data_IF_020695634624
#
_entry.id   IF_020695634624
#
_cell.length_a   1.000
_cell.length_b   1.000
_cell.length_c   1.000
_cell.angle_alpha   90.00
_cell.angle_beta   90.00
_cell.angle_gamma   90.00
#
_symmetry.space_group_name_H-M   'P 1'
#
loop_
_entity.id
_entity.type
_entity.pdbx_description
1 polymer ?
#
# COMPACT_ATOMS: atom_id res chain seq x y z
N UNK A 1 14.09 8.89 -12.93
CA UNK A 1 14.89 8.82 -11.88
C UNK A 1 13.93 8.85 -10.32
N UNK A 2 12.75 8.57 -10.20
CA UNK A 2 12.11 8.45 -9.23
C UNK A 2 12.19 8.57 -8.17
N UNK A 3 12.68 9.88 -7.62
CA UNK A 3 12.92 10.06 -6.02
C UNK A 3 12.16 10.15 -5.09
N UNK A 4 11.06 10.21 -5.54
CA UNK A 4 9.95 10.24 -4.53
C UNK A 4 9.81 8.95 -3.86
N UNK A 5 9.50 8.15 -5.23
CA UNK A 5 9.59 6.93 -4.74
C UNK A 5 10.29 6.08 -3.75
N UNK A 6 11.66 6.63 -4.16
CA UNK A 6 13.34 6.54 -3.16
C UNK A 6 12.58 6.86 -2.03
N UNK A 7 12.59 7.50 -1.56
CA UNK A 7 12.18 8.68 0.36
C UNK A 7 10.81 7.73 0.27
N UNK A 8 9.80 7.54 -0.03
CA UNK A 8 8.65 7.20 0.37
C UNK A 8 8.69 4.98 1.04
N UNK A 9 9.75 4.37 0.30
CA UNK A 9 10.25 3.45 0.43
C UNK A 9 11.66 3.77 1.39
N UNK A 10 12.45 4.42 1.58
CA UNK A 10 13.27 5.02 2.79
C UNK A 10 12.43 5.06 4.23
N UNK A 11 11.20 5.40 3.94
CA UNK A 11 10.37 5.54 5.52
C UNK A 11 9.26 4.21 6.19
N UNK A 12 9.25 4.12 4.75
CA UNK A 12 7.90 3.32 5.06
C UNK A 12 8.23 1.78 4.57
N UNK A 13 7.62 0.79 5.26
CA UNK A 13 7.40 -0.93 4.14
C UNK A 13 6.14 -0.88 3.89
N UNK A 14 6.07 -0.78 2.94
CA UNK A 14 4.68 -1.26 2.23
C UNK A 14 4.40 -2.91 1.79
N UNK A 15 3.55 -3.39 2.50
CA UNK A 15 3.27 -4.67 2.75
C UNK A 15 1.41 -4.90 1.83
N UNK A 16 1.42 -6.24 2.10
CA UNK A 16 0.16 -6.67 1.67
C UNK A 16 -1.09 -6.38 2.99
N UNK A 17 -2.17 -6.24 2.14
CA UNK A 17 -3.07 -6.03 3.50
C UNK A 17 -3.42 -7.85 4.06
N UNK A 18 -3.97 -7.12 5.43
CA UNK A 18 -4.68 -8.87 6.01
C UNK A 18 -5.75 -8.97 5.79
N UNK A 19 -5.51 -10.54 5.63
CA UNK A 19 -7.42 -11.09 5.71
C UNK A 19 -8.00 -10.88 7.39
N UNK A 20 -8.93 -11.75 7.85
CA UNK A 20 -9.95 -11.62 8.88
C UNK A 20 -9.49 -12.65 9.87
N UNK A 21 -8.29 -13.70 9.43
CA UNK A 21 -7.27 -13.81 10.68
C UNK A 21 -5.94 -13.04 10.64
N UNK A 22 -5.81 -12.04 10.28
CA UNK A 22 -4.31 -11.62 10.35
C UNK A 22 -3.29 -12.26 8.84
N UNK A 23 -3.54 -13.49 8.19
CA UNK A 23 -3.01 -13.21 7.47
C UNK A 23 -2.70 -12.18 5.74
N UNK A 24 -1.75 -12.54 5.57
CA UNK A 24 -1.52 -11.52 4.03
C UNK A 24 -2.56 -12.35 3.08
N UNK A 25 -3.09 -11.06 2.31
CA UNK A 25 -3.72 -11.24 1.34
C UNK A 25 -2.70 -11.33 0.07
N UNK A 26 -2.71 -12.30 -1.01
CA UNK A 26 -2.20 -12.77 -2.07
C UNK A 26 -2.58 -11.61 -2.87
N UNK A 27 -1.60 -11.25 -3.14
CA UNK A 27 -1.93 -9.40 -5.08
C UNK A 27 -1.76 -10.19 -6.29
N UNK A 28 -3.05 -10.14 -6.53
CA UNK A 28 -3.59 -10.62 -7.79
C UNK A 28 -3.58 -9.31 -8.64
N UNK A 29 -2.69 -9.83 -9.70
CA UNK A 29 -3.30 -8.60 -11.18
C UNK A 29 -4.52 -8.79 -11.31
N UNK A 30 -5.16 -8.25 -11.16
CA UNK A 30 -6.96 -7.80 -11.49
C UNK A 30 -6.33 -6.50 -12.07
N UNK A 31 -6.58 -6.30 -13.67
CA UNK A 31 -6.83 -5.58 -14.48
C UNK A 31 -7.94 -4.62 -15.07
N UNK A 32 -8.02 -2.93 -14.95
CA UNK A 32 -9.01 -3.00 -15.53
C UNK A 32 -9.37 -2.82 -17.07
N UNK A 33 -10.71 -2.90 -17.25
CA UNK A 33 -10.80 -3.14 -18.45
C UNK A 33 -10.88 -1.66 -19.18
N UNK A 34 -11.00 -1.43 -20.26
CA UNK A 34 -11.28 0.06 -21.34
C UNK A 34 -9.59 -0.04 -22.17
N UNK A 35 -9.55 1.43 -22.52
CA UNK A 35 -8.72 1.36 -24.07
C UNK A 35 -7.28 1.40 -22.87
N UNK A 36 -7.22 1.93 -21.56
CA UNK A 36 -6.06 1.82 -21.10
C UNK A 36 -6.44 0.76 -20.05
N UNK A 37 -5.37 0.12 -19.36
CA UNK A 37 -5.28 -0.90 -18.63
C UNK A 37 -4.51 -0.44 -17.19
N UNK A 38 -4.82 -0.96 -16.18
CA UNK A 38 -4.09 -0.78 -14.83
C UNK A 38 -4.73 -0.95 -13.68
N UNK A 39 -4.07 -1.57 -12.67
CA UNK A 39 -4.01 -2.46 -11.70
C UNK A 39 -5.57 -1.73 -11.08
N UNK A 40 -6.40 -2.89 -10.69
CA UNK A 40 -7.78 -2.88 -9.67
C UNK A 40 -6.90 -2.36 -8.53
N UNK A 41 -7.54 -1.76 -7.27
CA UNK A 41 -7.28 -0.79 -6.45
C UNK A 41 -7.40 -2.70 -5.15
N UNK A 42 -6.47 -2.62 -4.34
CA UNK A 42 -6.24 -3.61 -3.67
C UNK A 42 -5.56 -2.78 -2.50
N UNK A 43 -5.76 -4.40 -1.55
CA UNK A 43 -5.73 -3.77 0.01
C UNK A 43 -4.18 -3.85 0.30
N UNK A 44 -3.89 -3.35 1.08
CA UNK A 44 -1.98 -2.55 1.29
C UNK A 44 -2.20 -2.16 2.87
N UNK A 45 -0.60 -2.15 3.28
CA UNK A 45 -0.70 -2.17 4.61
C UNK A 45 1.07 -0.44 4.32
N UNK A 46 0.80 0.05 4.63
CA UNK A 46 1.94 1.23 4.92
C UNK A 46 2.53 1.30 6.27
N UNK A 47 3.43 0.63 6.43
CA UNK A 47 3.96 0.49 8.19
C UNK A 47 5.49 1.89 8.23
N UNK A 48 5.47 2.72 8.97
CA UNK A 48 6.66 3.08 9.35
C UNK A 48 7.64 2.21 9.75
N UNK A 49 8.72 2.46 9.00
CA UNK A 49 9.86 1.92 9.63
C UNK A 49 10.46 1.83 10.86
N UNK A 50 10.32 3.51 11.59
CA UNK A 50 10.94 3.52 12.80
C UNK A 50 9.80 4.57 13.63
N UNK A 51 9.22 4.13 14.70
CA UNK A 51 8.47 3.94 15.46
C UNK A 51 7.73 5.41 16.09
N UNK A 52 9.14 6.21 16.03
CA UNK A 52 8.90 7.81 16.15
C UNK A 52 8.06 8.59 15.18
N UNK A 53 7.43 7.67 14.15
CA UNK A 53 6.54 8.22 13.21
C UNK A 53 4.83 7.67 13.65
N UNK A 54 4.52 6.97 15.02
CA UNK A 54 3.07 6.69 15.14
C UNK A 54 2.50 8.04 16.03
N UNK A 55 2.85 9.61 15.25
CA UNK A 55 1.38 10.39 15.55
C UNK A 55 0.36 9.93 14.48
N UNK A 56 -0.43 9.49 15.31
CA UNK A 56 -1.79 8.95 14.64
C UNK A 56 -2.33 9.41 13.31
N UNK A 57 -1.43 9.10 12.51
CA UNK A 57 -2.41 8.77 10.68
C UNK A 57 -3.59 7.89 10.89
N UNK A 58 -4.79 8.41 11.38
CA UNK A 58 -5.90 7.36 11.49
C UNK A 58 -6.40 7.28 10.32
N UNK A 59 -6.16 6.12 9.60
CA UNK A 59 -7.61 5.92 8.45
C UNK A 59 -7.88 6.75 7.24
N UNK A 60 -7.16 7.90 6.85
CA UNK A 60 -7.38 7.93 5.69
C UNK A 60 -6.71 7.21 4.29
N UNK A 61 -7.34 6.06 4.14
CA UNK A 61 -7.75 4.99 3.07
C UNK A 61 -7.22 6.56 2.11
N UNK A 62 -5.79 5.38 1.73
CA UNK A 62 -5.44 6.08 0.16
C UNK A 62 -6.37 4.29 -0.87
N UNK A 63 -7.83 5.11 -1.13
CA UNK A 63 -8.13 4.58 -2.17
C UNK A 63 -7.78 5.29 -3.33
N UNK A 64 -7.16 4.74 -3.95
CA UNK A 64 -7.15 4.97 -5.61
C UNK A 64 -7.79 3.82 -6.37
#
# INVERSE_FOLDING_TARGET
>A
MSILLVHILAVYDIRPGLDKNGKEVEIRPEMSNGLLSYPEAFVCRIIPRHQQLTENFGGYFLVF
#
